data_IF_202982453267
#
_entry.id   IF_202982453267
#
_cell.length_a   1.000
_cell.length_b   1.000
_cell.length_c   1.000
_cell.angle_alpha   90.00
_cell.angle_beta   90.00
_cell.angle_gamma   90.00
#
_symmetry.space_group_name_H-M   'P 1'
#
loop_
_entity.id
_entity.type
_entity.pdbx_description
1 polymer ?
#
# COMPACT_ATOMS: atom_id res chain seq x y z
N UNK A 1 10.22 29.76 -8.60
CA UNK A 1 10.25 28.78 -7.68
C UNK A 1 9.16 27.89 -8.30
N UNK A 2 8.33 28.48 -9.05
CA UNK A 2 7.95 26.98 -9.82
C UNK A 2 8.03 26.46 -11.15
N UNK A 3 9.53 27.19 -11.43
CA UNK A 3 10.24 26.01 -12.33
C UNK A 3 11.08 25.08 -11.85
N UNK A 4 11.48 25.44 -10.44
CA UNK A 4 12.39 23.85 -9.63
C UNK A 4 11.12 22.96 -8.93
N UNK A 5 9.86 23.74 -8.69
CA UNK A 5 9.04 22.77 -8.46
C UNK A 5 8.80 21.40 -9.71
N UNK A 6 8.91 22.05 -10.75
CA UNK A 6 8.75 21.58 -12.31
C UNK A 6 9.86 20.14 -12.38
N UNK A 7 10.84 20.55 -11.84
CA UNK A 7 12.12 19.73 -11.91
C UNK A 7 12.11 18.40 -10.46
N UNK A 8 11.99 19.37 -9.54
CA UNK A 8 11.89 18.50 -8.79
C UNK A 8 10.45 16.82 -8.59
N UNK A 9 9.39 17.37 -9.15
CA UNK A 9 8.42 16.43 -9.33
C UNK A 9 8.86 15.07 -9.84
N UNK A 10 9.67 15.24 -11.25
CA UNK A 10 10.02 13.83 -11.61
C UNK A 10 11.12 13.23 -10.79
N UNK A 11 12.10 13.91 -10.20
CA UNK A 11 12.96 13.27 -9.53
C UNK A 11 12.55 12.37 -8.20
N UNK A 12 11.16 13.27 -7.79
CA UNK A 12 10.70 12.18 -6.68
C UNK A 12 9.97 11.15 -7.22
N UNK A 13 9.66 11.40 -8.36
CA UNK A 13 8.54 9.91 -8.91
C UNK A 13 9.75 8.94 -9.49
N UNK A 14 11.14 8.90 -9.25
CA UNK A 14 12.03 7.71 -9.25
C UNK A 14 12.20 7.03 -8.01
N UNK A 15 11.96 7.76 -7.08
CA UNK A 15 12.27 6.86 -5.84
C UNK A 15 11.06 6.27 -5.30
N UNK A 16 9.60 6.52 -6.21
CA UNK A 16 8.48 6.31 -5.50
C UNK A 16 8.41 4.73 -6.93
N UNK A 17 8.92 4.81 -7.45
CA UNK A 17 9.35 3.96 -8.79
C UNK A 17 10.03 2.46 -8.17
N UNK A 18 11.33 3.14 -7.21
CA UNK A 18 12.21 2.10 -7.00
C UNK A 18 11.20 1.72 -5.59
N UNK A 19 10.79 2.23 -4.90
CA UNK A 19 9.82 1.58 -3.82
C UNK A 19 9.02 0.47 -4.09
N UNK A 20 7.87 1.18 -5.43
CA UNK A 20 7.11 0.41 -5.55
C UNK A 20 7.79 -1.40 -5.95
N UNK A 21 8.69 -1.08 -6.91
CA UNK A 21 9.37 -2.04 -7.37
C UNK A 21 10.17 -3.04 -6.07
N UNK A 22 10.73 -2.95 -4.88
CA UNK A 22 10.95 -3.79 -3.93
C UNK A 22 9.71 -3.95 -3.14
N UNK A 23 8.75 -3.33 -3.33
CA UNK A 23 7.53 -3.24 -2.47
C UNK A 23 7.07 -4.78 -3.68
N UNK A 24 6.55 -4.82 -4.78
CA UNK A 24 6.22 -5.85 -5.59
C UNK A 24 7.09 -7.31 -5.67
N UNK A 25 7.87 -6.66 -5.80
CA UNK A 25 8.80 -8.03 -6.24
C UNK A 25 9.78 -8.40 -5.23
N UNK A 26 10.10 -8.24 -3.97
CA UNK A 26 10.72 -8.13 -3.12
C UNK A 26 9.52 -8.38 -1.24
N UNK A 27 9.10 -7.51 -1.19
CA UNK A 27 8.70 -7.77 -0.18
C UNK A 27 7.30 -8.24 0.11
N UNK A 28 6.25 -8.35 -1.03
CA UNK A 28 5.07 -9.51 -1.03
C UNK A 28 5.47 -10.69 -1.15
N UNK A 29 6.29 -11.18 -2.02
CA UNK A 29 6.79 -12.36 -1.90
C UNK A 29 7.56 -13.35 -0.86
N UNK A 30 8.50 -12.32 -0.37
CA UNK A 30 9.23 -12.73 0.67
C UNK A 30 8.50 -13.26 2.05
N UNK A 31 7.31 -11.91 1.96
CA UNK A 31 5.83 -12.70 2.75
C UNK A 31 5.39 -13.63 2.51
N UNK A 32 5.17 -13.99 1.12
CA UNK A 32 4.69 -15.58 0.46
C UNK A 32 5.29 -16.63 0.48
N UNK A 33 6.38 -16.47 0.92
CA UNK A 33 7.93 -17.39 1.02
C UNK A 33 7.59 -18.09 2.82
N UNK A 34 7.88 -16.66 3.11
CA UNK A 34 7.78 -17.40 5.05
C UNK A 34 6.77 -16.37 5.72
N UNK A 35 5.76 -17.03 5.05
CA UNK A 35 4.06 -16.79 6.02
C UNK A 35 3.90 -16.62 7.36
N UNK A 36 4.45 -17.13 8.02
CA UNK A 36 4.58 -17.58 9.51
C UNK A 36 5.53 -16.71 10.47
N UNK A 37 5.01 -15.91 11.47
CA UNK A 37 6.20 -15.12 11.95
C UNK A 37 7.28 -15.76 12.98
N UNK A 38 6.73 -17.09 13.19
CA UNK A 38 7.33 -18.29 13.94
C UNK A 38 8.26 -18.72 12.83
N UNK A 39 7.90 -18.83 11.63
CA UNK A 39 9.44 -19.62 11.04
C UNK A 39 10.15 -18.43 10.70
N UNK A 40 9.90 -16.96 10.70
CA UNK A 40 10.79 -16.13 10.43
C UNK A 40 11.70 -15.85 11.60
N UNK A 41 11.62 -15.78 12.90
CA UNK A 41 11.98 -16.07 14.21
C UNK A 41 12.65 -16.64 14.52
N UNK A 42 12.14 -18.11 13.40
CA UNK A 42 12.94 -19.64 13.75
C UNK A 42 14.56 -19.32 13.02
N UNK A 43 14.00 -19.15 11.80
CA UNK A 43 15.30 -19.03 10.71
C UNK A 43 16.22 -17.77 11.26
N UNK A 44 15.86 -16.70 11.96
CA UNK A 44 16.69 -15.33 12.33
C UNK A 44 17.44 -16.47 13.36
N UNK A 45 16.72 -16.72 14.47
CA UNK A 45 17.47 -17.43 15.82
C UNK A 45 18.57 -18.40 15.33
N UNK A 46 18.26 -19.28 14.53
CA UNK A 46 19.18 -20.35 13.39
C UNK A 46 20.37 -19.35 12.79
N UNK A 47 20.39 -18.54 12.12
CA UNK A 47 21.04 -17.65 11.76
C UNK A 47 21.96 -16.89 12.80
N UNK A 48 21.14 -16.12 13.80
CA UNK A 48 22.10 -15.73 15.00
C UNK A 48 22.69 -16.52 15.66
N UNK A 49 22.60 -18.19 15.50
CA UNK A 49 23.67 -18.96 16.41
C UNK A 49 22.66 -18.83 17.92
N UNK A 50 21.69 -18.20 18.59
CA UNK A 50 20.93 -18.50 19.50
C UNK A 50 20.25 -18.95 19.68
N UNK A 51 20.74 -20.90 19.21
CA UNK A 51 19.97 -21.83 20.19
C UNK A 51 19.69 -22.12 21.80
N UNK A 52 18.74 -21.31 22.48
CA UNK A 52 18.47 -22.05 23.42
C UNK A 52 17.40 -22.94 23.26
N UNK A 53 17.75 -24.06 24.41
CA UNK A 53 16.52 -25.11 24.37
C UNK A 53 15.26 -24.68 24.23
N UNK A 54 14.64 -25.18 22.92
CA UNK A 54 13.22 -24.52 23.02
C UNK A 54 12.60 -25.86 22.83
N UNK A 55 11.86 -25.52 24.42
CA UNK A 55 10.88 -26.96 25.01
C UNK A 55 9.95 -27.13 23.79
N UNK A 56 9.19 -28.13 24.03
CA UNK A 56 8.08 -28.13 22.83
C UNK A 56 7.04 -27.53 23.49
N UNK A 57 6.42 -26.81 24.60
CA UNK A 57 5.89 -25.66 24.98
C UNK A 57 6.25 -24.57 23.99
N UNK A 58 7.61 -23.84 24.00
CA UNK A 58 8.25 -22.75 23.44
C UNK A 58 7.64 -22.90 21.63
N UNK A 59 7.77 -24.22 21.07
CA UNK A 59 7.65 -24.60 20.10
C UNK A 59 6.36 -24.03 19.17
N UNK A 60 5.06 -24.58 20.46
CA UNK A 60 4.02 -24.54 20.37
C UNK A 60 3.50 -23.18 20.49
N UNK A 61 4.38 -22.50 21.01
CA UNK A 61 4.16 -21.02 21.16
C UNK A 61 4.53 -20.23 20.30
N UNK A 62 5.65 -20.57 19.93
CA UNK A 62 6.01 -20.20 18.34
C UNK A 62 5.12 -20.11 16.94
N UNK A 63 4.84 -21.27 17.02
CA UNK A 63 3.58 -21.99 15.96
C UNK A 63 2.30 -21.29 15.84
N UNK A 64 2.01 -20.82 17.42
CA UNK A 64 0.76 -19.84 17.47
C UNK A 64 0.29 -19.42 16.64
N UNK A 65 -1.28 -19.58 16.35
CA UNK A 65 -2.35 -18.94 15.53
C UNK A 65 -2.34 -17.48 15.14
N UNK A 66 -1.80 -16.46 13.92
CA UNK A 66 -1.58 -15.21 14.15
C UNK A 66 -2.82 -14.20 13.49
N UNK A 67 -3.66 -13.55 14.49
CA UNK A 67 -4.05 -13.03 13.59
C UNK A 67 -3.81 -11.67 12.58
N UNK A 68 -4.35 -11.40 11.23
CA UNK A 68 -4.23 -10.13 10.78
C UNK A 68 -3.71 -8.96 11.31
N UNK A 69 -3.13 -7.95 11.31
CA UNK A 69 -2.78 -6.50 11.58
C UNK A 69 -3.49 -5.71 10.37
N UNK A 70 -5.12 -5.83 10.86
CA UNK A 70 -5.82 -4.96 9.64
C UNK A 70 -5.50 -3.57 9.40
N UNK A 71 -5.75 -2.84 9.94
CA UNK A 71 -5.11 -1.30 10.33
C UNK A 71 -3.66 -1.39 9.67
N UNK A 72 -2.46 -2.13 10.14
CA UNK A 72 -1.61 -1.84 9.24
C UNK A 72 -1.48 -2.31 7.89
N UNK A 73 -1.83 -3.07 7.80
CA UNK A 73 -1.77 -3.58 5.86
C UNK A 73 -2.58 -3.09 5.03
N UNK A 74 -3.95 -2.50 5.79
CA UNK A 74 -4.81 -1.64 5.08
C UNK A 74 -4.00 -0.22 4.54
N UNK A 75 -3.15 0.44 5.99
CA UNK A 75 -2.81 1.50 5.69
C UNK A 75 -1.68 1.21 4.71
N UNK A 76 -0.82 0.54 4.45
CA UNK A 76 0.06 -0.26 3.40
C UNK A 76 -0.07 0.04 2.09
N UNK A 77 -1.34 -0.62 1.93
CA UNK A 77 -1.98 -0.82 0.95
C UNK A 77 -2.57 0.65 0.25
N UNK A 78 -3.36 1.64 0.84
CA UNK A 78 -3.84 2.88 0.84
C UNK A 78 -2.50 3.71 0.08
N UNK A 79 -1.47 3.66 0.83
CA UNK A 79 -0.47 4.55 0.61
C UNK A 79 0.20 4.05 -0.72
N UNK A 80 -0.09 2.94 -1.01
CA UNK A 80 0.48 2.36 -2.74
C UNK A 80 -0.64 3.40 -3.82
N UNK A 81 -2.24 2.78 -2.82
CA UNK A 81 -3.00 3.44 -3.81
C UNK A 81 -2.97 4.92 -4.22
N UNK A 82 -2.37 5.49 -2.98
CA UNK A 82 -2.19 6.61 -2.71
C UNK A 82 -1.04 7.57 -4.18
N UNK A 83 0.08 6.95 -3.84
CA UNK A 83 0.68 7.25 -4.23
C UNK A 83 0.78 7.14 -6.16
N UNK A 84 0.03 5.93 -6.40
CA UNK A 84 -0.39 5.47 -8.02
C UNK A 84 -1.52 6.29 -8.36
N UNK A 85 -2.03 7.01 -7.57
CA UNK A 85 -3.35 8.02 -8.27
C UNK A 85 -2.88 9.36 -8.38
N UNK A 86 -1.30 9.80 -7.34
CA UNK A 86 -1.13 11.00 -7.37
C UNK A 86 -0.41 11.17 -8.47
N UNK A 87 0.65 10.54 -8.72
CA UNK A 87 1.76 10.17 -9.73
C UNK A 87 1.37 9.47 -11.21
N UNK A 88 0.02 8.96 -11.34
CA UNK A 88 -0.53 9.03 -12.62
C UNK A 88 -0.12 10.02 -14.13
N UNK A 89 -0.34 11.48 -13.28
CA UNK A 89 -0.13 11.99 -14.63
C UNK A 89 0.66 12.62 -14.80
N UNK A 90 2.30 12.41 -13.55
CA UNK A 90 3.56 12.82 -13.81
C UNK A 90 4.48 11.79 -14.44
N UNK A 91 4.35 10.17 -14.30
CA UNK A 91 4.66 9.08 -15.12
C UNK A 91 3.95 7.88 -15.04
N UNK A 92 3.32 7.65 -15.92
CA UNK A 92 2.07 7.21 -16.62
C UNK A 92 3.05 5.66 -16.41
N UNK A 93 4.34 5.21 -16.31
CA UNK A 93 4.89 3.60 -16.41
C UNK A 93 4.42 3.20 -14.64
N UNK A 94 4.18 4.70 -13.39
CA UNK A 94 3.63 4.14 -12.31
C UNK A 94 2.57 3.20 -12.00
N UNK A 95 1.52 3.52 -13.17
CA UNK A 95 0.06 2.80 -13.25
C UNK A 95 0.58 1.28 -13.47
N UNK A 96 1.57 0.85 -14.34
CA UNK A 96 1.82 -0.81 -14.22
C UNK A 96 2.13 -1.29 -13.06
N UNK A 97 3.22 -0.70 -12.51
CA UNK A 97 4.04 -1.04 -11.47
C UNK A 97 3.01 -1.09 -10.30
N UNK A 98 2.05 0.06 -9.86
CA UNK A 98 0.79 -0.08 -9.15
C UNK A 98 0.14 -1.43 -9.21
N UNK A 99 -0.56 -1.79 -10.58
CA UNK A 99 -1.44 -2.51 -11.07
C UNK A 99 -0.62 -3.75 -10.70
N UNK A 100 0.86 -4.23 -11.28
CA UNK A 100 1.23 -5.36 -10.83
C UNK A 100 1.85 -5.84 -9.23
N UNK A 101 1.64 -4.56 -8.17
CA UNK A 101 1.69 -4.41 -6.68
C UNK A 101 -0.05 -5.28 -6.32
N UNK A 102 -0.84 -4.90 -6.54
CA UNK A 102 -2.16 -5.14 -6.37
C UNK A 102 -2.55 -6.62 -6.86
N UNK A 103 -1.94 -7.41 -8.17
CA UNK A 103 -1.59 -8.35 -8.43
C UNK A 103 -1.08 -9.34 -7.72
N UNK A 104 0.00 -8.90 -6.91
CA UNK A 104 0.43 -9.85 -6.07
C UNK A 104 -0.12 -9.73 -4.85
N UNK A 105 -0.46 -8.71 -4.42
CA UNK A 105 -1.11 -8.58 -3.37
C UNK A 105 -2.36 -9.22 -2.77
N UNK A 106 -3.60 -9.44 -4.05
CA UNK A 106 -4.51 -10.00 -4.03
C UNK A 106 -4.06 -11.73 -3.84
N UNK A 107 -2.74 -12.08 -4.94
CA UNK A 107 -2.76 -13.39 -4.35
C UNK A 107 -2.14 -14.31 -3.31
N UNK A 108 -1.11 -13.18 -2.22
CA UNK A 108 -0.73 -12.96 -0.86
C UNK A 108 -1.76 -13.25 -0.03
N UNK A 109 -2.68 -12.26 -0.35
CA UNK A 109 -4.26 -11.81 0.73
C UNK A 109 -4.57 -12.83 0.43
N UNK A 110 -5.45 -13.83 -0.83
CA UNK A 110 -5.98 -15.05 -1.02
C UNK A 110 -5.29 -16.38 -0.29
N UNK A 111 -3.89 -16.57 -0.10
CA UNK A 111 -3.26 -17.65 0.33
C UNK A 111 -3.22 -17.66 1.76
N UNK A 112 -2.88 -16.05 1.98
CA UNK A 112 -2.62 -16.53 3.47
C UNK A 112 -4.29 -16.18 4.46
N UNK A 113 -5.60 -16.02 4.10
CA UNK A 113 -6.48 -15.87 4.95
C UNK A 113 -7.02 -17.54 4.72
N UNK A 114 -6.47 -17.95 3.68
CA UNK A 114 -6.97 -19.76 3.75
C UNK A 114 -6.20 -20.90 4.30
N UNK A 115 -4.34 -20.08 4.33
CA UNK A 115 -3.93 -21.32 5.40
C UNK A 115 -2.82 -20.72 6.38
N UNK A 116 -2.84 -19.48 6.60
CA UNK A 116 -1.91 -18.70 7.28
C UNK A 116 -2.67 -17.63 8.65
N UNK A 117 -3.83 -17.49 8.52
CA UNK A 117 -4.25 -16.15 9.23
C UNK A 117 -5.53 -16.69 10.05
N UNK A 118 -5.52 -17.04 11.33
CA UNK A 118 -6.75 -17.42 12.20
C UNK A 118 -7.47 -15.79 12.59
N UNK A 119 -8.91 -15.78 12.19
CA UNK A 119 -9.90 -14.90 12.57
C UNK A 119 -10.10 -14.71 13.73
N UNK A 120 -9.84 -13.57 14.80
CA UNK A 120 -9.64 -13.82 16.38
C UNK A 120 -11.07 -12.39 16.22
N UNK A 121 -11.51 -12.32 15.15
CA UNK A 121 -13.25 -11.47 15.69
C UNK A 121 -13.46 -11.49 14.38
N UNK A 122 -14.57 -10.82 14.76
CA UNK A 122 -15.97 -11.30 13.34
C UNK A 122 -16.21 -9.79 13.28
N UNK A 123 -15.69 -9.16 12.48
CA UNK A 123 -16.14 -7.65 12.44
C UNK A 123 -17.80 -7.33 11.55
N UNK A 124 -18.14 -8.46 10.33
CA UNK A 124 -19.50 -7.96 9.73
C UNK A 124 -19.42 -7.40 8.47
N UNK A 125 -17.92 -7.16 8.13
CA UNK A 125 -17.62 -5.92 7.14
C UNK A 125 -17.79 -4.48 8.01
N UNK A 126 -17.76 -4.44 8.99
CA UNK A 126 -17.94 -3.01 9.54
C UNK A 126 -16.38 -2.08 9.21
N UNK A 127 -15.54 -2.54 8.56
CA UNK A 127 -14.56 -2.23 8.05
C UNK A 127 -14.69 -1.33 6.92
N UNK A 128 -15.93 -1.90 5.68
CA UNK A 128 -15.65 -1.02 4.73
C UNK A 128 -16.18 0.13 4.62
N UNK A 129 -17.21 0.62 5.07
CA UNK A 129 -17.59 2.13 4.97
C UNK A 129 -16.04 3.17 4.93
N UNK A 130 -14.71 2.58 6.55
CA UNK A 130 -14.19 3.61 6.63
C UNK A 130 -12.93 3.14 5.13
N UNK A 131 -13.06 1.93 5.22
CA UNK A 131 -12.23 1.80 3.62
C UNK A 131 -12.29 2.36 2.84
N UNK A 132 -14.12 2.82 2.47
CA UNK A 132 -14.52 3.60 1.44
C UNK A 132 -14.16 5.14 1.91
N UNK A 133 -14.15 5.49 2.59
CA UNK A 133 -13.94 7.15 3.19
C UNK A 133 -12.35 7.52 2.91
N UNK A 134 -11.40 6.28 2.62
CA UNK A 134 -9.96 6.52 2.53
C UNK A 134 -9.72 6.79 1.44
N UNK A 135 -10.61 5.39 0.60
CA UNK A 135 -10.22 5.60 -1.22
C UNK A 135 -10.79 7.13 -1.89
N UNK A 136 -12.08 7.60 -1.29
CA UNK A 136 -12.53 8.62 -1.51
C UNK A 136 -11.35 9.89 -1.03
N UNK A 137 -10.66 10.09 -0.21
CA UNK A 137 -9.94 10.83 0.38
C UNK A 137 -8.57 11.00 -0.28
N UNK A 138 -8.25 9.72 -0.92
CA UNK A 138 -7.43 9.35 -2.13
C UNK A 138 -7.98 10.11 -3.14
N UNK A 139 -8.72 10.06 -3.85
CA UNK A 139 -9.23 10.25 -4.82
C UNK A 139 -9.03 12.02 -4.74
N UNK A 140 -9.65 12.92 -3.52
CA UNK A 140 -9.24 13.69 -3.52
C UNK A 140 -7.98 14.43 -3.64
N UNK A 141 -7.14 13.71 -3.06
CA UNK A 141 -5.89 14.34 -3.03
C UNK A 141 -4.88 14.35 -4.53
N UNK A 142 -5.36 13.28 -5.15
CA UNK A 142 -5.05 13.14 -6.49
C UNK A 142 -5.39 13.84 -7.25
N UNK A 143 -6.56 14.13 -7.10
CA UNK A 143 -7.28 15.41 -7.89
C UNK A 143 -6.92 17.42 -7.63
N UNK A 144 -6.66 17.15 -6.50
CA UNK A 144 -5.24 18.53 -5.95
C UNK A 144 -4.15 18.52 -6.20
N UNK A 145 -3.40 17.45 -6.08
CA UNK A 145 -2.33 16.97 -6.83
C UNK A 145 -2.20 17.27 -8.59
N UNK A 146 -3.13 16.80 -9.06
CA UNK A 146 -3.11 16.84 -11.02
C UNK A 146 -3.48 18.36 -11.08
N UNK A 147 -4.12 18.77 -10.61
CA UNK A 147 -4.92 20.43 -10.17
C UNK A 147 -3.02 21.50 -10.40
N UNK A 148 -2.19 21.02 -9.03
CA UNK A 148 -0.78 21.94 -8.92
C UNK A 148 -0.24 21.17 -10.50
N UNK A 149 -0.06 20.20 -10.81
CA UNK A 149 0.48 20.12 -11.73
C UNK A 149 0.23 20.40 -13.52
N UNK A 150 -0.65 21.16 -13.56
CA UNK A 150 -1.48 21.25 -14.50
C UNK A 150 -0.98 23.20 -14.24
N UNK A 151 -1.44 23.46 -13.15
CA UNK A 151 -0.70 25.12 -12.98
C UNK A 151 0.58 25.15 -13.65
N UNK A 152 1.41 24.24 -12.87
CA UNK A 152 3.05 24.31 -13.30
C UNK A 152 3.64 24.19 -14.57
N UNK A 153 2.42 23.66 -15.49
CA UNK A 153 2.50 23.58 -16.84
C UNK A 153 1.43 24.96 -18.09
N UNK A 154 1.29 25.79 -16.64
CA UNK A 154 0.62 27.03 -17.57
C UNK A 154 -0.59 26.58 -17.81
N UNK A 155 -1.14 25.91 -17.59
CA UNK A 155 -2.69 24.55 -18.17
C UNK A 155 -3.98 25.85 -17.39
N UNK A 156 -4.33 27.29 -17.02
CA UNK A 156 -4.87 27.54 -15.77
C UNK A 156 -6.03 26.99 -15.98
N UNK A 157 -7.02 26.86 -17.21
CA UNK A 157 -8.36 26.93 -17.04
C UNK A 157 -8.70 25.45 -16.97
N UNK A 158 -7.91 24.68 -17.28
CA UNK A 158 -8.41 23.00 -17.29
C UNK A 158 -7.78 22.83 -15.70
N UNK A 159 -6.76 23.07 -14.52
CA UNK A 159 -6.65 23.39 -14.01
C UNK A 159 -8.20 23.58 -12.60
N UNK A 160 -8.41 25.08 -12.78
CA UNK A 160 -9.81 25.25 -12.21
C UNK A 160 -10.54 24.69 -12.56
N UNK A 161 -11.24 23.90 -13.82
CA UNK A 161 -12.39 23.42 -14.35
C UNK A 161 -12.07 21.69 -13.24
N UNK A 162 -11.10 21.19 -13.48
CA UNK A 162 -10.66 19.74 -12.34
C UNK A 162 -10.75 20.18 -11.21
N UNK A 163 -10.13 21.30 -10.26
CA UNK A 163 -10.26 21.40 -9.07
C UNK A 163 -11.70 21.80 -8.84
N UNK A 164 -13.00 22.54 -9.82
CA UNK A 164 -14.18 22.36 -9.19
C UNK A 164 -14.80 21.56 -9.05
N UNK A 165 -14.32 20.74 -10.88
CA UNK A 165 -15.25 19.59 -10.73
C UNK A 165 -15.31 18.14 -9.89
N UNK A 166 -14.29 17.85 -9.65
CA UNK A 166 -14.02 16.93 -9.01
C UNK A 166 -14.43 16.61 -7.53
N UNK A 167 -13.76 17.55 -6.63
CA UNK A 167 -14.40 17.43 -5.61
C UNK A 167 -15.61 17.90 -5.43
N UNK A 168 -16.69 18.31 -6.33
CA UNK A 168 -17.86 18.77 -6.05
C UNK A 168 -18.58 16.61 -6.25
N UNK A 169 -17.87 16.30 -7.02
CA UNK A 169 -18.89 15.21 -7.25
C UNK A 169 -18.20 14.23 -6.16
N UNK A 170 -16.86 14.58 -5.90
CA UNK A 170 -16.90 13.44 -4.38
C UNK A 170 -17.49 13.71 -3.23
N UNK A 171 -17.88 14.92 -3.35
CA UNK A 171 -18.75 15.43 -1.84
C UNK A 171 -20.09 14.63 -2.11
N UNK A 172 -21.06 14.46 -2.90
CA UNK A 172 -21.80 13.64 -3.23
C UNK A 172 -21.65 12.11 -2.53
N UNK A 173 -20.33 11.42 -2.82
CA UNK A 173 -20.18 10.04 -2.44
C UNK A 173 -19.81 10.04 -0.86
N UNK A 174 -19.43 11.17 -0.35
CA UNK A 174 -18.60 11.12 0.86
C UNK A 174 -19.85 11.56 2.25
#
# INVERSE_FOLDING_TARGET
>A
IFTLLGTSLPTSSNFFISYLLFRAFVGIPARLLIPHVGVRLFLVRRYLRCSRFITERDKALLYAPVSPRYGFEFGMITIVFLIGCAFCVVSPLLLPLCCIFFMMSWLFWRYSLLYVYVRKYEGGGQMWPFVFHRVVLCLYICSLFSACVLVVKGAYTQALLLLVTMPLMLYRFS
#
